data_IF_166488754290
#
_entry.id   IF_166488754290
#
_cell.length_a   1.000
_cell.length_b   1.000
_cell.length_c   1.000
_cell.angle_alpha   90.00
_cell.angle_beta   90.00
_cell.angle_gamma   90.00
#
_symmetry.space_group_name_H-M   'P 1'
#
loop_
_entity.id
_entity.type
_entity.pdbx_description
1 polymer ?
#
# COMPACT_ATOMS: atom_id res chain seq x y z
N UNK A 1 45.87 35.31 6.39
CA UNK A 1 46.16 33.63 6.59
C UNK A 1 46.11 33.66 8.11
N UNK A 2 44.84 32.47 8.55
CA UNK A 2 44.38 32.83 9.67
C UNK A 2 45.77 31.91 10.78
N UNK A 3 45.40 32.42 12.33
CA UNK A 3 46.56 31.14 12.99
C UNK A 3 45.85 29.63 13.34
N UNK A 4 46.76 29.15 13.34
CA UNK A 4 46.03 27.40 13.68
C UNK A 4 45.02 27.46 14.85
N UNK A 5 44.34 26.68 14.50
CA UNK A 5 42.73 26.65 15.45
C UNK A 5 42.73 25.16 15.51
N UNK A 6 42.14 24.95 17.03
CA UNK A 6 41.87 23.66 17.35
C UNK A 6 40.37 23.87 17.56
N UNK A 7 39.63 23.21 16.61
CA UNK A 7 38.16 22.76 17.40
C UNK A 7 37.98 21.70 18.32
N UNK A 8 37.82 21.59 19.60
CA UNK A 8 37.33 20.47 20.44
C UNK A 8 35.95 19.79 20.67
N UNK A 9 35.77 19.06 19.65
CA UNK A 9 34.62 18.43 19.58
C UNK A 9 33.88 17.42 20.45
N UNK A 10 33.09 17.12 21.04
CA UNK A 10 32.01 15.76 21.64
C UNK A 10 32.28 14.78 20.93
N UNK A 11 32.17 15.09 19.39
CA UNK A 11 32.21 13.70 18.40
C UNK A 11 32.80 13.79 17.06
N UNK A 12 33.99 13.32 16.69
CA UNK A 12 34.30 13.30 15.36
C UNK A 12 33.14 13.80 13.82
N UNK A 13 33.29 15.33 13.62
CA UNK A 13 32.57 16.24 12.69
C UNK A 13 32.94 15.65 11.29
N UNK A 14 33.70 15.03 11.22
CA UNK A 14 34.81 14.04 9.83
C UNK A 14 33.76 13.27 9.23
N UNK A 15 33.00 12.30 10.52
CA UNK A 15 31.87 11.22 10.52
C UNK A 15 31.33 11.87 9.16
N UNK A 16 30.57 12.79 9.23
CA UNK A 16 29.69 13.76 8.16
C UNK A 16 30.27 13.58 6.89
N UNK A 17 31.35 13.40 6.67
CA UNK A 17 32.15 13.68 5.43
C UNK A 17 32.54 11.89 5.17
N UNK A 18 31.85 10.99 5.53
CA UNK A 18 32.11 10.00 5.66
C UNK A 18 30.43 9.01 5.24
N UNK A 19 29.48 9.66 5.92
CA UNK A 19 28.15 9.22 5.50
C UNK A 19 27.38 9.29 4.47
N UNK A 20 26.78 8.67 3.79
CA UNK A 20 25.83 8.68 3.18
C UNK A 20 24.21 9.09 3.67
N UNK A 21 24.30 10.14 4.66
CA UNK A 21 22.70 10.50 5.24
C UNK A 21 23.18 12.19 5.67
N UNK A 22 23.37 12.76 4.06
CA UNK A 22 23.73 14.24 4.33
C UNK A 22 21.44 14.91 4.04
N UNK A 23 20.99 13.91 4.02
CA UNK A 23 19.53 14.59 3.65
C UNK A 23 19.07 15.58 4.03
N UNK A 24 19.84 15.83 5.32
CA UNK A 24 19.08 16.61 5.84
C UNK A 24 19.76 18.47 5.98
N UNK A 25 20.76 18.50 4.94
CA UNK A 25 21.98 19.30 4.77
C UNK A 25 21.74 19.63 2.95
N UNK A 26 21.05 20.75 2.92
CA UNK A 26 21.44 21.26 1.26
C UNK A 26 22.46 21.51 1.25
N UNK A 27 23.12 20.84 -0.28
CA UNK A 27 24.57 20.74 -0.83
C UNK A 27 25.02 22.50 -0.33
N UNK A 28 24.27 23.38 -0.82
CA UNK A 28 25.37 24.21 -0.57
C UNK A 28 25.58 25.03 1.01
N UNK A 29 24.95 24.21 2.11
CA UNK A 29 25.22 24.20 3.35
C UNK A 29 26.38 23.36 3.71
N UNK A 30 26.38 22.04 2.93
CA UNK A 30 27.04 20.77 2.91
C UNK A 30 28.74 22.11 2.28
N UNK A 31 29.16 22.52 1.41
CA UNK A 31 29.83 22.92 0.45
C UNK A 31 30.29 23.91 1.41
N UNK A 32 29.50 25.03 2.45
CA UNK A 32 29.84 25.65 2.82
C UNK A 32 30.64 25.17 4.35
N UNK A 33 30.23 24.39 4.67
CA UNK A 33 31.12 23.79 6.02
C UNK A 33 31.89 23.51 5.76
N UNK A 34 32.14 22.51 4.18
CA UNK A 34 33.42 21.93 3.92
C UNK A 34 34.15 22.63 3.94
N UNK A 35 34.13 23.67 3.01
CA UNK A 35 35.57 25.22 3.24
C UNK A 35 35.43 25.83 3.54
N UNK A 36 34.76 25.83 4.64
CA UNK A 36 35.13 26.84 5.89
C UNK A 36 35.66 26.00 7.39
N UNK A 37 35.48 24.95 7.31
CA UNK A 37 35.94 24.03 8.50
C UNK A 37 36.58 23.03 8.19
N UNK A 38 36.39 22.19 7.10
CA UNK A 38 37.05 20.80 6.82
C UNK A 38 38.52 20.84 5.73
N UNK A 39 38.19 22.35 4.74
CA UNK A 39 39.04 22.15 3.46
C UNK A 39 40.07 23.14 3.97
N UNK A 40 40.04 24.22 5.64
CA UNK A 40 40.48 24.97 6.03
C UNK A 40 41.81 24.68 6.44
N UNK A 41 42.99 24.74 5.70
CA UNK A 41 44.33 24.45 6.11
C UNK A 41 44.67 25.34 7.81
N UNK A 42 43.61 25.62 8.09
CA UNK A 42 44.60 26.41 9.65
C UNK A 42 43.45 25.63 10.86
N UNK A 43 42.47 24.76 10.56
CA UNK A 43 41.33 24.45 11.31
C UNK A 43 41.87 23.27 11.26
N UNK A 44 41.87 22.52 12.88
CA UNK A 44 42.06 21.37 12.90
C UNK A 44 40.63 20.64 14.21
N UNK A 45 40.23 19.52 13.62
CA UNK A 45 39.19 19.39 14.42
C UNK A 45 39.83 18.39 15.55
N UNK A 46 39.14 18.05 16.83
CA UNK A 46 39.83 17.03 18.11
C UNK A 46 38.70 16.50 18.52
N UNK A 47 38.64 14.72 18.62
CA UNK A 47 37.56 14.50 19.42
C UNK A 47 37.74 14.89 21.31
N UNK A 48 36.71 15.45 22.08
CA UNK A 48 37.05 15.30 23.15
C UNK A 48 35.76 14.95 23.97
N UNK A 49 35.60 13.92 24.05
CA UNK A 49 34.26 13.23 24.85
C UNK A 49 33.75 13.91 26.34
N UNK A 50 34.86 14.34 26.88
CA UNK A 50 34.33 14.62 27.97
C UNK A 50 34.78 16.40 28.57
N UNK A 51 33.95 17.43 28.45
CA UNK A 51 33.49 18.44 28.83
C UNK A 51 32.68 18.86 29.96
N UNK A 52 33.34 19.62 30.92
CA UNK A 52 32.37 20.21 31.86
C UNK A 52 31.44 21.12 31.33
N UNK A 53 30.08 21.05 32.21
CA UNK A 53 29.16 21.62 31.65
C UNK A 53 28.82 22.59 32.08
N UNK A 54 29.39 22.77 33.17
CA UNK A 54 29.61 24.42 33.35
C UNK A 54 30.88 25.83 32.60
N UNK A 55 31.55 24.70 32.77
CA UNK A 55 33.00 25.74 32.06
C UNK A 55 33.37 25.59 30.65
N UNK A 56 32.49 24.35 30.49
CA UNK A 56 32.48 24.04 28.70
C UNK A 56 34.48 23.91 28.06
N UNK A 57 34.82 24.00 29.12
CA UNK A 57 36.75 22.89 29.02
C UNK A 57 36.83 21.59 28.81
N UNK A 58 37.60 20.93 28.26
CA UNK A 58 38.42 19.56 28.37
C UNK A 58 38.40 19.25 30.09
N UNK A 59 38.12 18.34 30.21
CA UNK A 59 38.06 18.31 31.74
C UNK A 59 40.01 17.48 32.28
N UNK A 60 40.12 17.61 33.04
CA UNK A 60 41.64 17.09 33.24
C UNK A 60 42.07 15.29 33.10
N UNK A 61 42.36 14.59 31.82
CA UNK A 61 42.44 13.49 31.79
C UNK A 61 43.34 12.88 32.43
N UNK A 62 43.87 13.17 33.76
CA UNK A 62 44.22 11.99 34.88
C UNK A 62 43.15 11.71 35.75
N UNK A 63 42.34 12.48 35.63
CA UNK A 63 41.06 11.96 37.19
C UNK A 63 40.29 11.20 36.48
N UNK A 64 39.74 11.17 34.62
CA UNK A 64 38.65 10.26 34.14
C UNK A 64 38.99 8.51 33.75
N UNK A 65 39.76 8.77 34.41
CA UNK A 65 40.20 6.50 34.30
C UNK A 65 39.32 5.79 34.97
N UNK A 66 38.84 6.66 36.14
CA UNK A 66 37.84 5.74 36.87
C UNK A 66 36.47 6.37 36.85
N UNK A 67 36.11 7.78 35.88
CA UNK A 67 34.67 7.49 36.00
C UNK A 67 34.44 7.04 34.53
N UNK A 68 33.25 6.01 34.46
CA UNK A 68 32.58 4.99 33.28
C UNK A 68 32.34 6.15 32.10
N UNK A 69 33.71 5.82 31.23
CA UNK A 69 33.18 6.29 29.80
C UNK A 69 31.88 6.27 28.96
N UNK A 70 30.99 6.87 29.52
CA UNK A 70 29.46 6.65 28.69
C UNK A 70 30.15 6.86 27.51
N UNK A 71 30.27 5.97 26.22
CA UNK A 71 30.64 5.52 25.34
C UNK A 71 28.97 6.16 24.28
N UNK A 72 28.77 7.37 24.37
CA UNK A 72 27.59 8.16 23.64
C UNK A 72 27.94 7.17 22.41
N UNK A 73 27.34 6.58 21.78
CA UNK A 73 27.14 6.24 20.69
C UNK A 73 26.25 6.62 20.31
N UNK A 74 26.23 8.60 19.40
CA UNK A 74 25.32 9.15 18.59
C UNK A 74 24.56 8.58 17.40
N UNK A 75 24.83 7.11 17.26
CA UNK A 75 24.14 6.73 16.43
C UNK A 75 22.61 6.04 17.24
N UNK A 76 22.79 5.52 18.79
CA UNK A 76 21.80 5.22 19.24
C UNK A 76 20.37 6.43 19.65
N UNK A 77 21.62 8.04 19.63
CA UNK A 77 20.64 8.98 19.91
C UNK A 77 20.15 9.84 18.88
N UNK A 78 20.94 9.09 17.50
CA UNK A 78 20.17 10.45 16.79
C UNK A 78 19.13 9.61 15.56
N UNK A 79 19.08 8.11 15.33
CA UNK A 79 18.11 7.05 14.59
C UNK A 79 16.68 7.33 15.20
N UNK A 80 16.74 7.11 16.51
CA UNK A 80 15.19 7.93 17.38
C UNK A 80 14.61 9.24 16.48
N UNK A 81 15.75 10.37 16.40
CA UNK A 81 15.40 11.40 16.40
C UNK A 81 15.13 11.79 14.47
N UNK A 82 15.64 10.40 13.76
CA UNK A 82 15.89 10.79 12.28
C UNK A 82 14.45 10.23 11.68
N UNK A 83 14.53 8.66 11.98
CA UNK A 83 12.97 7.64 11.79
C UNK A 83 11.75 8.08 12.35
N UNK A 84 10.93 7.55 11.69
CA UNK A 84 9.39 7.60 12.56
C UNK A 84 9.46 6.33 13.17
N UNK A 85 10.45 5.36 12.80
CA UNK A 85 10.65 3.74 13.57
C UNK A 85 11.97 3.73 13.46
N UNK A 86 12.56 2.78 13.77
CA UNK A 86 14.00 2.43 14.11
C UNK A 86 14.25 1.58 13.43
N UNK A 87 13.06 0.06 13.19
CA UNK A 87 13.45 -1.26 12.36
C UNK A 87 13.45 -0.62 10.92
N UNK A 88 12.84 0.48 10.84
CA UNK A 88 12.15 0.78 9.34
C UNK A 88 13.66 0.82 8.44
N UNK A 89 13.14 -0.19 7.27
CA UNK A 89 13.88 -0.26 6.03
C UNK A 89 13.45 0.32 4.82
N UNK A 90 14.31 0.52 3.92
CA UNK A 90 14.44 0.79 2.39
C UNK A 90 14.70 0.15 1.33
N UNK A 91 15.15 -1.04 1.81
CA UNK A 91 15.01 -2.62 1.28
C UNK A 91 14.60 -3.38 1.56
N UNK A 92 13.63 -4.15 1.03
CA UNK A 92 12.75 -5.29 0.75
C UNK A 92 13.04 -6.20 2.05
N UNK A 93 12.11 -6.58 3.04
CA UNK A 93 12.30 -7.83 3.66
C UNK A 93 12.87 -9.22 3.62
N UNK A 94 13.57 -9.76 3.73
CA UNK A 94 13.85 -11.63 3.96
C UNK A 94 12.69 -11.98 4.21
N UNK A 95 12.24 -12.06 5.27
CA UNK A 95 10.95 -12.51 5.71
C UNK A 95 9.92 -11.75 6.12
N UNK A 96 8.94 -12.77 4.71
CA UNK A 96 7.72 -11.53 4.85
C UNK A 96 6.43 -12.24 5.04
N UNK A 97 6.10 -11.72 5.72
CA UNK A 97 4.26 -12.42 6.28
C UNK A 97 3.62 -12.23 5.01
N UNK A 98 3.77 -10.28 4.27
CA UNK A 98 3.04 -10.44 3.20
C UNK A 98 3.86 -9.07 2.49
N UNK A 99 3.33 -8.54 1.08
CA UNK A 99 4.32 -7.73 0.18
C UNK A 99 2.89 -7.09 -0.42
N UNK A 100 2.57 -6.06 -0.09
CA UNK A 100 1.71 -4.74 -0.28
C UNK A 100 2.26 -3.81 -1.12
N UNK A 101 1.49 -3.87 -2.35
CA UNK A 101 1.62 -2.56 -3.44
C UNK A 101 0.59 -1.40 -3.12
N UNK A 102 0.65 -0.35 -2.70
CA UNK A 102 -0.18 0.69 -2.79
C UNK A 102 0.07 2.10 -3.71
N UNK A 103 -1.52 2.33 -4.08
CA UNK A 103 -1.00 3.33 -4.98
C UNK A 103 -2.47 4.72 -4.41
N UNK A 104 -1.94 5.77 -4.68
CA UNK A 104 -3.42 6.94 -4.87
C UNK A 104 -3.23 7.45 -5.61
N UNK A 105 -4.51 8.44 -6.35
CA UNK A 105 -4.79 8.84 -7.67
C UNK A 105 -5.87 9.77 -7.56
N UNK A 106 -5.68 10.78 -8.64
CA UNK A 106 -6.85 11.98 -8.54
C UNK A 106 -7.07 12.34 -10.30
N UNK A 107 -8.04 11.76 -10.80
CA UNK A 107 -8.55 12.10 -12.23
C UNK A 107 -9.51 12.74 -12.46
N UNK A 108 -9.69 13.49 -14.10
CA UNK A 108 -11.21 13.68 -14.03
C UNK A 108 -11.93 12.47 -15.05
N UNK A 109 -13.36 12.29 -14.53
CA UNK A 109 -14.27 11.42 -14.60
C UNK A 109 -14.60 12.40 -16.25
N UNK A 110 -15.37 11.02 -17.38
CA UNK A 110 -15.94 11.78 -18.36
C UNK A 110 -17.13 12.95 -17.97
N UNK A 111 -17.64 13.45 -17.00
CA UNK A 111 -18.37 14.41 -16.47
C UNK A 111 -17.78 16.04 -16.49
N UNK A 112 -16.17 15.68 -16.53
CA UNK A 112 -15.13 16.85 -16.02
C UNK A 112 -14.81 16.64 -14.40
N UNK A 113 -15.65 15.83 -13.65
CA UNK A 113 -15.52 15.99 -12.20
C UNK A 113 -14.13 15.12 -11.51
N UNK A 114 -13.52 15.93 -10.42
CA UNK A 114 -12.63 15.38 -10.18
C UNK A 114 -12.89 13.64 -9.06
N UNK A 115 -12.33 12.80 -9.12
CA UNK A 115 -12.59 11.70 -8.59
C UNK A 115 -11.00 11.06 -7.54
N UNK A 116 -10.98 10.68 -6.88
CA UNK A 116 -9.73 10.57 -6.08
C UNK A 116 -10.48 8.88 -5.58
N UNK A 117 -8.78 8.01 -5.62
CA UNK A 117 -8.98 6.74 -5.08
C UNK A 117 -7.70 6.95 -4.82
N UNK A 118 -7.71 4.86 -4.14
CA UNK A 118 -6.33 4.45 -3.24
C UNK A 118 -6.84 2.98 -3.39
N UNK A 119 -5.67 2.23 -2.99
CA UNK A 119 -5.54 1.17 -3.24
C UNK A 119 -4.30 0.56 -2.57
N UNK A 120 -4.58 -0.62 -1.90
CA UNK A 120 -3.90 -1.37 -1.23
C UNK A 120 -3.62 -2.91 -1.33
N UNK A 121 -2.65 -3.67 -2.53
CA UNK A 121 -3.05 -4.79 -3.19
C UNK A 121 -1.97 -5.55 -2.54
N UNK A 122 -1.95 -6.95 -2.52
CA UNK A 122 -0.80 -7.72 -2.65
C UNK A 122 -0.84 -7.96 -4.24
N UNK A 123 -0.01 -8.89 -4.94
CA UNK A 123 0.43 -9.02 -6.32
C UNK A 123 -1.03 -9.84 -6.73
N UNK A 124 -1.68 -11.01 -5.89
CA UNK A 124 -2.80 -11.92 -5.91
C UNK A 124 -3.61 -11.35 -5.39
N UNK A 125 -4.26 -9.86 -4.81
CA UNK A 125 -5.48 -9.53 -4.90
C UNK A 125 -5.23 -8.16 -4.21
N UNK A 126 -6.51 -7.62 -3.47
CA UNK A 126 -6.76 -5.93 -3.10
C UNK A 126 -7.18 -6.64 -1.81
N UNK A 127 -6.07 -5.86 -0.89
CA UNK A 127 -6.84 -5.87 0.21
C UNK A 127 -7.82 -5.06 1.17
N UNK A 128 -7.53 -3.64 0.28
CA UNK A 128 -8.26 -2.35 1.29
C UNK A 128 -8.45 -1.39 -0.48
N UNK A 129 -8.98 -1.22 -0.58
CA UNK A 129 -9.21 0.38 -2.10
C UNK A 129 -10.56 1.00 -1.74
N UNK A 130 -10.59 2.58 -2.23
CA UNK A 130 -11.98 3.12 -1.74
C UNK A 130 -11.43 4.11 -2.53
N UNK A 131 -12.64 4.70 -3.27
CA UNK A 131 -12.90 6.14 -3.72
C UNK A 131 -12.67 6.79 -2.55
N UNK A 132 -11.98 8.05 -2.25
CA UNK A 132 -12.36 9.13 -1.41
C UNK A 132 -13.28 10.55 -1.75
N UNK A 133 -14.46 10.38 -0.96
CA UNK A 133 -14.90 11.73 -0.91
C UNK A 133 -14.43 12.83 -0.24
N UNK A 134 -14.70 14.09 -0.90
CA UNK A 134 -14.25 15.60 -0.79
C UNK A 134 -12.55 15.74 -0.73
N UNK A 135 -11.76 14.54 -1.00
CA UNK A 135 -10.22 14.85 -1.42
C UNK A 135 -10.28 14.94 -3.18
N UNK A 136 -9.45 15.75 -3.43
CA UNK A 136 -9.10 16.53 -4.69
C UNK A 136 -7.85 16.38 -5.06
N UNK A 137 -6.76 15.35 -4.47
CA UNK A 137 -5.35 15.49 -4.70
C UNK A 137 -4.73 14.06 -4.55
N UNK A 138 -3.90 13.40 -5.68
CA UNK A 138 -3.15 12.58 -5.68
C UNK A 138 -2.46 12.28 -4.62
N UNK A 139 -1.19 13.67 -4.37
CA UNK A 139 -0.67 13.13 -3.20
C UNK A 139 -0.94 12.73 -1.53
N UNK A 140 -2.49 13.25 -1.44
CA UNK A 140 -3.33 12.73 -0.31
C UNK A 140 -3.76 11.80 -0.26
N UNK A 141 -4.34 11.25 -1.36
CA UNK A 141 -4.29 9.66 -1.91
C UNK A 141 -3.73 8.92 -1.91
N UNK A 142 -2.32 8.76 -1.96
CA UNK A 142 -1.23 8.18 -1.49
C UNK A 142 -0.99 8.18 -0.47
N UNK A 143 -0.56 9.15 0.43
CA UNK A 143 -0.93 9.32 2.04
C UNK A 143 -1.96 8.17 3.27
N UNK A 144 -3.09 8.29 2.15
CA UNK A 144 -4.48 7.56 2.45
C UNK A 144 -3.86 5.81 2.48
N UNK A 145 -3.55 5.73 1.08
CA UNK A 145 -2.94 4.58 0.07
C UNK A 145 -2.23 3.76 1.49
N UNK A 146 -0.84 4.47 1.75
CA UNK A 146 -0.03 3.96 2.93
C UNK A 146 -0.53 3.98 4.00
N UNK A 147 -1.16 4.86 4.85
CA UNK A 147 -1.98 4.79 5.80
C UNK A 147 -2.75 3.40 5.99
N UNK A 148 -3.85 2.91 5.29
CA UNK A 148 -4.76 2.26 4.93
C UNK A 148 -4.11 0.77 4.98
N UNK A 149 -2.65 0.33 4.13
CA UNK A 149 -2.06 -0.70 4.14
C UNK A 149 -1.82 -1.01 5.88
N UNK A 150 -0.84 0.57 6.29
CA UNK A 150 -0.01 -0.44 7.67
C UNK A 150 -1.06 -0.62 8.80
N UNK A 151 -2.69 -0.18 8.71
CA UNK A 151 -3.77 -1.14 9.70
C UNK A 151 -3.87 -2.28 9.12
N UNK A 152 -3.86 -2.41 7.72
CA UNK A 152 -4.29 -3.79 7.34
C UNK A 152 -3.15 -4.79 7.64
N UNK A 153 -2.01 -4.56 7.26
CA UNK A 153 -1.26 -4.86 7.96
C UNK A 153 -0.59 -5.12 9.33
N UNK A 154 -1.28 -4.83 10.39
CA UNK A 154 -0.94 -4.32 11.89
C UNK A 154 -0.74 -5.86 12.43
N UNK A 155 0.41 -5.75 13.10
CA UNK A 155 0.94 -7.33 14.01
C UNK A 155 1.74 -8.17 12.55
N UNK A 156 1.81 -7.80 11.50
CA UNK A 156 2.63 -8.58 10.43
C UNK A 156 3.68 -8.08 10.03
N UNK A 157 4.75 -9.06 9.71
CA UNK A 157 5.86 -8.48 8.96
C UNK A 157 5.85 -8.23 7.36
N UNK A 158 5.85 -6.96 6.98
CA UNK A 158 5.09 -6.53 5.79
C UNK A 158 6.54 -5.43 4.98
N UNK A 159 6.78 -6.09 3.60
CA UNK A 159 7.21 -5.10 2.56
C UNK A 159 6.15 -4.24 1.91
N UNK A 160 6.27 -2.70 1.73
CA UNK A 160 5.57 -2.12 1.24
C UNK A 160 6.02 -1.49 0.11
N UNK A 161 5.53 -1.66 -0.87
CA UNK A 161 5.83 -1.03 -2.70
C UNK A 161 5.05 0.59 -2.58
N UNK A 162 6.02 1.39 -3.07
CA UNK A 162 5.19 2.94 -3.56
C UNK A 162 5.74 3.40 -4.69
N UNK A 163 4.76 4.45 -5.28
CA UNK A 163 5.83 4.77 -6.76
C UNK A 163 5.49 6.36 -6.00
N UNK A 164 5.17 6.48 -4.79
CA UNK A 164 5.32 8.09 -4.44
C UNK A 164 6.58 8.62 -3.67
N UNK A 165 6.86 9.25 -4.44
CA UNK A 165 8.20 9.84 -3.75
C UNK A 165 8.01 10.46 -2.59
N UNK A 166 6.87 10.96 -2.69
CA UNK A 166 6.31 12.09 -1.29
C UNK A 166 5.76 11.69 -0.22
N UNK A 167 5.37 10.19 -0.58
CA UNK A 167 5.18 9.39 0.37
C UNK A 167 6.09 8.89 0.67
N UNK A 168 6.63 8.23 0.07
CA UNK A 168 8.67 7.52 0.45
C UNK A 168 9.71 8.25 1.26
N UNK A 169 9.29 9.70 0.89
CA UNK A 169 10.52 10.86 1.51
C UNK A 169 9.67 10.97 2.78
N UNK A 170 7.93 11.12 2.84
CA UNK A 170 7.60 11.35 4.74
C UNK A 170 8.22 10.36 5.62
N UNK A 171 8.17 8.83 5.06
CA UNK A 171 8.79 7.95 5.67
C UNK A 171 10.05 7.67 5.92
N UNK A 172 10.76 7.96 5.22
CA UNK A 172 12.38 7.80 5.36
C UNK A 172 13.45 9.27 5.67
N UNK A 173 12.95 10.76 4.87
CA UNK A 173 13.38 11.84 5.64
C UNK A 173 12.65 12.87 6.39
N UNK A 174 11.51 13.07 6.04
CA UNK A 174 11.05 14.19 6.76
C UNK A 174 10.12 14.30 7.91
N UNK A 175 9.50 13.12 7.63
CA UNK A 175 8.17 12.98 8.68
C UNK A 175 8.03 13.00 10.22
N UNK A 176 9.15 12.25 10.73
CA UNK A 176 9.71 12.73 12.01
C UNK A 176 10.16 13.83 12.44
N UNK A 177 10.62 14.29 11.45
CA UNK A 177 11.32 15.72 11.55
C UNK A 177 10.45 16.74 11.66
N UNK A 178 9.02 16.21 11.04
CA UNK A 178 7.94 17.42 11.23
C UNK A 178 7.37 16.71 12.51
N UNK A 179 7.10 16.44 12.58
CA UNK A 179 6.48 15.35 14.30
C UNK A 179 7.30 16.30 15.28
N UNK A 180 8.54 15.63 15.18
CA UNK A 180 9.37 17.18 16.28
C UNK A 180 9.16 18.46 16.25
N UNK A 181 8.94 19.15 15.16
CA UNK A 181 8.33 20.73 14.99
C UNK A 181 7.35 20.99 15.58
N UNK A 182 6.30 19.93 15.58
CA UNK A 182 4.89 20.00 15.54
C UNK A 182 3.89 20.23 14.41
N UNK A 183 4.62 20.19 13.38
CA UNK A 183 4.22 20.07 12.19
C UNK A 183 4.09 21.34 11.50
N UNK A 184 4.76 22.53 11.73
CA UNK A 184 4.99 23.50 11.36
C UNK A 184 6.41 23.40 10.62
N UNK A 185 5.92 24.48 9.66
CA UNK A 185 7.55 24.99 9.21
C UNK A 185 8.32 26.12 9.44
N UNK A 186 9.37 26.03 9.17
CA UNK A 186 10.38 27.29 9.58
C UNK A 186 9.67 28.64 9.58
N UNK A 187 8.69 28.77 8.40
CA UNK A 187 8.32 30.10 8.64
C UNK A 187 6.92 30.41 9.24
N UNK A 188 6.94 29.53 10.22
CA UNK A 188 5.65 29.21 11.07
C UNK A 188 4.14 29.00 10.58
N UNK A 189 3.86 28.84 9.38
CA UNK A 189 2.97 27.72 8.43
C UNK A 189 2.71 26.65 9.20
N UNK A 190 1.17 25.93 9.11
CA UNK A 190 1.44 24.84 8.97
C UNK A 190 1.78 23.78 8.29
N UNK A 191 2.73 22.38 8.38
CA UNK A 191 2.75 21.44 6.99
C UNK A 191 1.50 21.36 5.83
N UNK A 192 1.80 21.66 5.33
CA UNK A 192 0.71 21.11 4.19
C UNK A 192 -0.09 19.19 4.02
N UNK A 193 -0.78 18.87 4.74
CA UNK A 193 -1.50 17.98 4.40
C UNK A 193 -1.06 17.11 5.82
N UNK A 194 -0.29 17.99 7.28
CA UNK A 194 0.05 17.45 8.63
C UNK A 194 -0.82 16.61 9.06
N UNK A 195 -2.16 16.90 9.23
CA UNK A 195 -2.87 15.70 9.85
C UNK A 195 -2.92 14.52 9.39
N UNK A 196 -2.79 14.38 8.08
CA UNK A 196 -2.65 13.21 7.20
C UNK A 196 -1.36 12.18 7.63
N UNK A 197 -0.05 13.22 7.48
CA UNK A 197 1.32 12.71 8.02
C UNK A 197 1.67 12.13 9.21
N UNK A 198 0.55 13.08 10.16
CA UNK A 198 0.46 12.66 12.10
C UNK A 198 0.06 11.00 11.71
N UNK A 199 -1.24 10.77 11.42
CA UNK A 199 -2.18 9.52 10.86
C UNK A 199 -1.26 8.76 10.50
N UNK A 200 -0.75 8.49 9.52
CA UNK A 200 0.69 8.04 9.03
C UNK A 200 1.51 7.65 9.47
N UNK A 201 2.19 8.68 10.40
CA UNK A 201 3.46 8.57 10.92
C UNK A 201 2.92 7.65 13.04
N UNK A 202 1.52 7.50 13.21
CA UNK A 202 1.07 6.50 14.21
C UNK A 202 1.00 5.22 13.58
N UNK A 203 -0.18 4.75 12.33
CA UNK A 203 -0.07 4.05 11.93
C UNK A 203 1.30 2.75 11.57
N UNK A 204 2.47 3.87 11.48
CA UNK A 204 3.72 2.58 10.91
C UNK A 204 4.62 2.16 12.57
N UNK A 205 3.76 2.36 13.46
CA UNK A 205 4.01 1.60 14.22
C UNK A 205 3.29 0.88 14.66
N UNK A 206 1.95 -0.02 13.60
CA UNK A 206 1.54 -1.09 13.60
C UNK A 206 1.90 -2.65 13.39
N UNK A 207 2.88 -2.62 12.18
CA UNK A 207 3.54 -3.41 12.00
C UNK A 207 3.79 -4.19 12.53
N UNK A 208 4.47 -5.49 12.53
CA UNK A 208 5.41 -6.13 13.47
C UNK A 208 7.31 -5.91 12.96
N UNK A 209 7.29 -6.06 11.67
CA UNK A 209 8.42 -5.34 11.17
C UNK A 209 7.97 -5.24 9.77
N UNK A 210 8.63 -3.74 8.87
CA UNK A 210 8.05 -2.97 8.12
C UNK A 210 9.73 -2.85 7.35
N UNK A 211 8.98 -2.77 6.17
CA UNK A 211 9.82 -2.32 4.96
C UNK A 211 9.49 -1.27 4.18
N UNK A 212 9.38 -0.18 3.92
CA UNK A 212 8.87 0.80 2.71
C UNK A 212 9.94 0.67 1.50
N UNK A 213 9.52 0.77 0.05
CA UNK A 213 10.15 0.09 -1.20
C UNK A 213 10.15 1.50 -1.70
N UNK A 214 10.91 1.78 -2.35
CA UNK A 214 10.44 2.63 -3.78
C UNK A 214 10.58 2.13 -4.88
N UNK A 215 9.43 1.92 -5.82
CA UNK A 215 9.35 0.94 -6.95
C UNK A 215 8.86 2.27 -7.70
N UNK A 216 9.41 2.08 -9.19
CA UNK A 216 9.26 2.96 -10.09
C UNK A 216 7.98 3.43 -10.56
N UNK A 217 7.35 4.05 -11.20
CA UNK A 217 6.36 4.54 -11.59
C UNK A 217 6.18 3.66 -13.19
N UNK A 218 4.94 3.29 -13.97
CA UNK A 218 4.39 3.46 -15.10
C UNK A 218 5.62 2.05 -16.22
N UNK A 219 6.14 1.36 -15.14
CA UNK A 219 6.93 0.35 -15.97
C UNK A 219 6.21 -0.52 -16.62
N UNK A 220 6.61 -0.79 -18.05
CA UNK A 220 5.99 -1.77 -19.38
C UNK A 220 6.62 -3.02 -18.65
N UNK A 221 7.74 -2.79 -17.59
CA UNK A 221 8.50 -4.47 -17.35
C UNK A 221 7.48 -5.30 -16.68
N UNK A 222 7.57 -6.84 -17.21
CA UNK A 222 6.66 -7.69 -16.97
C UNK A 222 7.43 -8.56 -15.36
N UNK A 223 7.66 -7.52 -14.72
CA UNK A 223 9.03 -7.85 -13.62
C UNK A 223 7.71 -7.59 -12.06
N UNK A 224 7.89 -8.78 -11.21
CA UNK A 224 6.66 -8.62 -9.76
C UNK A 224 6.42 -7.53 -9.83
N UNK A 225 7.17 -6.80 -8.91
CA UNK A 225 6.94 -5.52 -8.71
C UNK A 225 6.06 -4.31 -9.67
N UNK A 226 6.92 -4.52 -10.80
CA UNK A 226 6.08 -3.44 -12.01
C UNK A 226 4.51 -3.89 -12.24
N UNK A 227 4.48 -5.46 -12.01
CA UNK A 227 3.02 -6.21 -12.18
C UNK A 227 2.15 -5.49 -10.42
N UNK A 228 2.46 -5.70 -9.64
CA UNK A 228 2.10 -5.19 -8.16
C UNK A 228 1.62 -3.85 -8.48
N UNK A 229 2.68 -3.16 -8.98
CA UNK A 229 2.21 -1.61 -8.85
C UNK A 229 1.14 -1.40 -10.03
N UNK A 230 1.13 -1.73 -11.20
CA UNK A 230 0.27 -1.38 -12.34
C UNK A 230 -0.73 -1.96 -11.61
N UNK A 231 -1.17 -2.76 -10.97
CA UNK A 231 -2.26 -3.52 -10.37
C UNK A 231 -2.89 -2.55 -9.33
N UNK A 232 -2.18 -2.33 -8.05
CA UNK A 232 -2.27 -1.27 -7.08
C UNK A 232 -3.12 -0.32 -8.15
N UNK A 233 -2.39 0.48 -8.86
CA UNK A 233 -2.70 1.75 -9.85
C UNK A 233 -4.20 1.19 -10.61
N UNK A 234 -4.31 0.15 -11.07
CA UNK A 234 -6.11 0.00 -11.79
C UNK A 234 -6.81 0.00 -10.91
N UNK A 235 -6.98 -0.84 -9.38
CA UNK A 235 -7.65 -0.62 -8.56
C UNK A 235 -8.19 0.59 -8.24
N UNK A 236 -6.84 1.64 -7.81
CA UNK A 236 -7.61 3.06 -7.44
C UNK A 236 -8.32 3.67 -8.70
N UNK A 237 -8.06 3.39 -9.90
CA UNK A 237 -8.81 3.70 -11.07
C UNK A 237 -9.87 3.53 -10.97
N UNK A 238 -10.25 2.10 -10.86
CA UNK A 238 -11.16 1.83 -10.59
C UNK A 238 -12.36 2.46 -9.76
N UNK A 239 -12.03 2.09 -8.57
CA UNK A 239 -12.69 2.74 -7.47
C UNK A 239 -13.24 4.13 -7.54
N UNK A 240 -11.82 4.90 -7.83
CA UNK A 240 -12.25 6.58 -8.23
C UNK A 240 -13.60 6.95 -8.88
N UNK A 241 -13.51 6.04 -9.94
CA UNK A 241 -14.41 6.18 -11.31
C UNK A 241 -15.55 5.65 -11.18
N UNK A 242 -15.61 4.31 -10.31
CA UNK A 242 -17.16 3.80 -10.37
C UNK A 242 -17.18 4.19 -8.88
N UNK A 243 -16.90 4.61 -7.51
CA UNK A 243 -17.26 5.24 -6.48
C UNK A 243 -17.16 4.01 -5.14
N UNK A 244 -16.61 2.95 -5.57
CA UNK A 244 -16.59 1.95 -4.80
C UNK A 244 -15.61 1.99 -3.99
N UNK A 245 -15.78 0.89 -2.53
CA UNK A 245 -15.00 0.55 -1.87
C UNK A 245 -15.03 -0.75 -1.01
N UNK A 246 -13.73 -1.16 -0.91
CA UNK A 246 -13.45 -2.89 -0.60
C UNK A 246 -12.65 -2.74 0.62
N UNK A 247 -13.29 -3.19 1.75
CA UNK A 247 -12.78 -2.87 3.02
C UNK A 247 -12.35 -4.16 3.89
N UNK A 248 -13.25 -5.51 3.39
CA UNK A 248 -12.82 -6.67 3.71
C UNK A 248 -12.36 -8.11 2.76
N UNK A 249 -11.29 -8.40 3.14
CA UNK A 249 -10.59 -9.76 3.07
C UNK A 249 -10.98 -10.00 1.29
N UNK A 250 -9.85 -9.59 0.19
CA UNK A 250 -9.98 -9.77 -0.74
C UNK A 250 -10.87 -9.60 -2.07
N UNK A 251 -10.56 -8.74 -3.17
CA UNK A 251 -11.02 -9.08 -4.33
C UNK A 251 -10.37 -8.05 -5.40
N UNK A 252 -9.40 -8.88 -6.66
CA UNK A 252 -9.55 -8.15 -7.99
C UNK A 252 -8.51 -8.28 -8.65
N UNK A 253 -7.45 -9.08 -8.65
CA UNK A 253 -6.54 -8.80 -9.57
C UNK A 253 -6.34 -8.54 -10.88
N UNK A 254 -5.95 -7.74 -11.68
CA UNK A 254 -6.12 -7.07 -13.11
C UNK A 254 -5.13 -8.21 -13.69
N UNK A 255 -5.65 -8.89 -14.49
CA UNK A 255 -4.73 -9.65 -15.63
C UNK A 255 -5.54 -9.15 -17.10
N UNK A 256 -5.36 -8.13 -17.44
CA UNK A 256 -4.36 -8.43 -18.83
C UNK A 256 -3.37 -8.32 -18.57
N UNK A 257 -3.05 -9.60 -19.26
CA UNK A 257 -3.01 -10.93 -20.19
C UNK A 257 -4.34 -11.57 -20.28
N UNK A 258 -5.02 -11.37 -21.41
CA UNK A 258 -6.12 -12.71 -21.46
C UNK A 258 -7.06 -13.23 -20.36
N UNK A 259 -8.26 -12.50 -20.89
CA UNK A 259 -9.54 -13.01 -21.11
C UNK A 259 -10.91 -12.50 -19.93
N UNK A 260 -11.47 -11.64 -19.78
CA UNK A 260 -12.72 -11.75 -19.51
C UNK A 260 -13.01 -13.24 -18.51
N UNK A 261 -14.25 -12.98 -17.41
CA UNK A 261 -15.01 -14.04 -17.27
C UNK A 261 -15.17 -14.69 -15.89
N UNK A 262 -14.16 -14.46 -15.07
CA UNK A 262 -13.92 -15.73 -14.17
C UNK A 262 -13.95 -15.23 -12.82
N UNK A 263 -15.00 -13.96 -12.70
CA UNK A 263 -15.60 -13.74 -10.73
C UNK A 263 -16.50 -14.34 -10.46
N UNK A 264 -17.39 -15.13 -11.39
CA UNK A 264 -18.38 -15.91 -11.19
C UNK A 264 -17.90 -17.50 -10.78
N UNK A 265 -16.74 -17.70 -10.92
CA UNK A 265 -16.40 -18.99 -10.51
C UNK A 265 -15.46 -19.17 -9.14
N UNK A 266 -16.90 -19.19 -7.90
CA UNK A 266 -16.26 -19.41 -6.61
C UNK A 266 -17.28 -20.73 -5.73
N UNK A 267 -17.91 -21.73 -7.03
CA UNK A 267 -18.57 -22.75 -6.84
C UNK A 267 -18.32 -23.69 -7.84
N UNK A 268 -17.35 -23.31 -8.98
CA UNK A 268 -17.34 -23.95 -9.76
C UNK A 268 -15.63 -23.82 -10.25
N UNK A 269 -14.78 -24.76 -9.90
CA UNK A 269 -13.20 -24.20 -10.18
C UNK A 269 -12.87 -24.12 -11.46
N UNK A 270 -13.01 -24.96 -12.10
CA UNK A 270 -12.59 -24.55 -13.64
C UNK A 270 -14.13 -25.41 -14.58
N UNK A 271 -13.72 -24.89 -15.87
CA UNK A 271 -14.35 -24.65 -16.63
C UNK A 271 -15.07 -25.97 -17.17
N UNK A 272 -13.89 -27.04 -16.73
CA UNK A 272 -13.96 -28.59 -17.01
C UNK A 272 -14.46 -28.78 -15.79
N UNK A 273 -14.82 -28.51 -14.51
CA UNK A 273 -15.57 -29.04 -13.89
C UNK A 273 -16.95 -28.78 -14.10
N UNK A 274 -17.42 -27.68 -14.48
CA UNK A 274 -18.78 -27.11 -15.09
C UNK A 274 -19.30 -27.84 -16.02
N UNK A 275 -17.92 -28.00 -17.77
CA UNK A 275 -18.46 -29.09 -18.21
C UNK A 275 -18.56 -30.49 -17.93
N UNK A 276 -18.07 -31.14 -16.91
CA UNK A 276 -18.41 -32.25 -16.17
C UNK A 276 -19.86 -32.76 -15.54
N UNK A 277 -20.10 -30.89 -14.73
CA UNK A 277 -21.42 -31.23 -14.01
C UNK A 277 -22.81 -30.94 -14.83
N UNK A 278 -22.34 -30.31 -16.29
CA UNK A 278 -23.37 -29.99 -17.29
C UNK A 278 -23.99 -31.45 -18.07
N UNK A 279 -22.16 -32.08 -18.07
CA UNK A 279 -22.56 -33.65 -18.68
C UNK A 279 -23.37 -34.95 -17.95
N UNK A 280 -23.21 -34.50 -16.80
CA UNK A 280 -23.85 -35.01 -15.82
C UNK A 280 -25.35 -34.93 -15.25
N UNK A 281 -25.47 -33.61 -16.01
CA UNK A 281 -27.13 -32.95 -15.26
C UNK A 281 -28.13 -33.94 -16.15
N UNK A 282 -29.30 -34.00 -15.67
CA UNK A 282 -30.45 -34.58 -15.84
C UNK A 282 -30.99 -34.43 -17.38
N UNK A 283 -31.50 -35.26 -17.69
CA UNK A 283 -31.67 -35.88 -19.02
C UNK A 283 -33.29 -34.41 -19.81
N UNK A 284 -34.03 -34.43 -19.00
CA UNK A 284 -35.02 -33.58 -18.18
C UNK A 284 -35.03 -31.93 -18.74
N UNK A 285 -33.69 -31.74 -18.29
CA UNK A 285 -33.13 -30.60 -17.82
C UNK A 285 -32.20 -29.98 -19.06
N UNK A 286 -31.22 -30.79 -19.71
CA UNK A 286 -31.19 -31.00 -21.37
C UNK A 286 -32.04 -30.46 -22.32
N UNK A 287 -33.41 -31.36 -22.29
CA UNK A 287 -34.51 -31.12 -23.27
C UNK A 287 -35.12 -30.12 -23.17
N UNK A 288 -35.08 -29.34 -22.32
CA UNK A 288 -35.31 -27.72 -21.40
C UNK A 288 -34.38 -26.60 -22.09
N UNK A 289 -32.74 -26.92 -22.15
CA UNK A 289 -31.73 -25.76 -22.16
C UNK A 289 -32.19 -25.98 -24.37
N UNK A 290 -32.14 -26.90 -24.89
CA UNK A 290 -31.74 -27.12 -26.14
C UNK A 290 -33.88 -26.24 -26.60
N UNK A 291 -34.48 -26.50 -26.17
CA UNK A 291 -35.87 -26.18 -26.26
C UNK A 291 -36.05 -24.43 -25.89
N UNK A 292 -35.03 -24.33 -25.46
CA UNK A 292 -34.28 -22.27 -24.89
C UNK A 292 -33.21 -21.68 -25.98
N UNK A 293 -33.22 -22.78 -26.77
CA UNK A 293 -31.98 -22.35 -27.68
C UNK A 293 -30.49 -21.80 -27.36
N UNK A 294 -30.79 -22.72 -26.56
CA UNK A 294 -28.95 -23.28 -25.56
C UNK A 294 -28.10 -23.58 -26.61
N UNK A 295 -26.61 -23.63 -26.79
CA UNK A 295 -26.02 -23.94 -27.66
C UNK A 295 -24.75 -24.76 -26.91
N UNK A 296 -24.24 -25.40 -27.19
CA UNK A 296 -22.84 -25.62 -26.60
C UNK A 296 -21.64 -24.80 -27.31
N UNK A 297 -20.48 -24.48 -26.98
CA UNK A 297 -19.50 -23.56 -27.37
C UNK A 297 -18.55 -24.65 -27.81
N UNK A 298 -17.87 -24.36 -28.14
CA UNK A 298 -16.64 -24.92 -28.55
C UNK A 298 -16.03 -25.69 -27.71
N UNK A 299 -15.98 -25.30 -26.52
CA UNK A 299 -15.28 -26.18 -25.07
C UNK A 299 -16.62 -26.66 -24.48
N UNK A 300 -17.10 -27.20 -24.98
CA UNK A 300 -18.67 -27.76 -24.61
C UNK A 300 -19.42 -28.02 -23.61
N UNK A 301 -19.32 -26.40 -22.96
CA UNK A 301 -19.93 -26.08 -22.18
C UNK A 301 -21.68 -25.56 -23.02
N UNK A 302 -22.25 -25.74 -22.06
CA UNK A 302 -24.38 -24.80 -22.68
C UNK A 302 -23.77 -23.48 -22.13
N UNK A 303 -24.46 -22.80 -23.23
CA UNK A 303 -24.53 -21.49 -22.94
C UNK A 303 -25.90 -20.72 -23.50
N UNK A 304 -26.44 -19.81 -23.44
CA UNK A 304 -27.83 -19.10 -23.64
C UNK A 304 -27.68 -18.21 -25.12
N UNK A 305 -28.73 -18.27 -25.68
CA UNK A 305 -28.72 -17.15 -27.14
C UNK A 305 -28.35 -15.99 -26.45
N UNK A 306 -27.98 -15.19 -25.23
CA UNK A 306 -27.42 -14.19 -25.08
C UNK A 306 -25.97 -14.58 -24.73
N UNK A 307 -24.93 -15.22 -24.54
CA UNK A 307 -23.87 -16.04 -24.59
C UNK A 307 -23.91 -16.04 -22.88
N UNK A 308 -24.81 -16.46 -22.24
CA UNK A 308 -24.40 -16.64 -20.76
C UNK A 308 -24.26 -18.04 -20.10
N UNK A 309 -23.50 -18.29 -19.27
CA UNK A 309 -23.49 -19.48 -18.84
C UNK A 309 -24.54 -20.00 -18.80
N UNK A 310 -25.02 -21.60 -18.82
CA UNK A 310 -26.40 -22.03 -18.27
C UNK A 310 -25.79 -22.89 -16.77
N UNK A 311 -26.68 -22.30 -16.04
CA UNK A 311 -26.07 -22.98 -14.83
C UNK A 311 -27.10 -24.17 -14.14
N UNK A 312 -26.62 -25.30 -13.54
CA UNK A 312 -27.72 -26.29 -13.39
C UNK A 312 -29.01 -26.08 -12.16
N UNK A 313 -29.90 -26.33 -11.91
CA UNK A 313 -30.91 -26.41 -10.65
C UNK A 313 -30.32 -26.68 -9.55
N UNK A 314 -29.52 -27.52 -9.94
CA UNK A 314 -28.65 -28.24 -8.16
C UNK A 314 -27.56 -27.49 -7.45
N UNK A 315 -27.22 -26.24 -8.46
CA UNK A 315 -26.42 -25.23 -7.65
C UNK A 315 -26.75 -23.74 -7.65
N UNK A 316 -28.38 -23.75 -8.03
CA UNK A 316 -29.20 -22.81 -8.09
C UNK A 316 -29.39 -21.92 -6.69
N UNK A 317 -29.07 -22.96 -6.01
CA UNK A 317 -29.50 -23.05 -4.11
C UNK A 317 -28.32 -21.89 -3.80
N UNK A 318 -27.40 -22.62 -4.14
CA UNK A 318 -25.94 -22.15 -3.42
C UNK A 318 -25.63 -21.18 -4.14
N UNK A 319 -26.05 -20.56 -5.40
CA UNK A 319 -25.59 -19.35 -6.03
C UNK A 319 -26.38 -18.64 -5.66
N UNK A 320 -27.39 -18.38 -5.24
CA UNK A 320 -28.71 -17.62 -4.60
C UNK A 320 -28.13 -17.49 -3.37
N UNK A 321 -28.06 -17.93 -2.44
CA UNK A 321 -27.27 -18.04 -1.10
C UNK A 321 -26.16 -16.96 -1.12
N UNK A 322 -25.04 -17.63 -1.95
CA UNK A 322 -23.78 -16.54 -2.17
C UNK A 322 -24.18 -15.11 -2.52
N UNK A 323 -25.19 -15.04 -3.59
CA UNK A 323 -25.34 -13.66 -3.77
C UNK A 323 -26.13 -12.93 -3.24
N UNK A 324 -26.92 -13.66 -1.98
CA UNK A 324 -27.76 -12.49 -1.04
C UNK A 324 -26.95 -12.88 0.28
N UNK A 325 -25.96 -13.60 0.66
CA UNK A 325 -25.61 -13.23 1.83
C UNK A 325 -24.17 -12.52 1.48
N UNK A 326 -23.63 -12.20 0.80
CA UNK A 326 -22.41 -11.13 0.25
C UNK A 326 -22.89 -9.31 0.64
N UNK A 327 -23.96 -9.30 0.25
CA UNK A 327 -24.69 -7.84 0.02
C UNK A 327 -25.92 -7.63 0.85
N UNK A 328 -26.76 -8.27 1.65
CA UNK A 328 -27.95 -7.99 2.25
C UNK A 328 -29.01 -7.47 1.82
N UNK A 329 -28.98 -7.50 -0.12
CA UNK A 329 -29.80 -7.04 -0.93
C UNK A 329 -31.29 -7.83 -1.16
N UNK A 330 -31.88 -6.64 -1.08
CA UNK A 330 -33.31 -7.54 -2.02
C UNK A 330 -33.64 -8.63 -2.91
N UNK A 331 -34.48 -9.27 -3.11
CA UNK A 331 -34.82 -10.33 -3.92
C UNK A 331 -34.17 -9.97 -5.30
N UNK A 332 -35.03 -8.79 -5.82
CA UNK A 332 -35.14 -8.41 -7.41
C UNK A 332 -33.67 -7.69 -7.42
N UNK A 333 -32.83 -7.38 -6.70
CA UNK A 333 -31.30 -6.76 -6.92
C UNK A 333 -30.86 -8.35 -6.97
N UNK A 334 -30.65 -9.52 -6.45
CA UNK A 334 -29.92 -10.80 -6.58
C UNK A 334 -30.37 -11.33 -7.96
N UNK A 335 -32.13 -11.42 -8.04
CA UNK A 335 -31.86 -11.65 -9.63
C UNK A 335 -31.66 -11.03 -10.23
N UNK A 336 -31.48 -9.62 -10.76
CA UNK A 336 -30.51 -9.43 -11.56
C UNK A 336 -29.41 -9.43 -11.74
N UNK A 337 -28.73 -9.57 -10.82
CA UNK A 337 -27.50 -10.38 -10.63
C UNK A 337 -27.39 -11.42 -10.93
N UNK A 338 -27.84 -12.83 -10.43
CA UNK A 338 -27.40 -13.64 -10.79
C UNK A 338 -27.52 -13.91 -12.26
N UNK A 339 -28.65 -13.24 -12.92
CA UNK A 339 -28.89 -13.32 -14.16
C UNK A 339 -28.00 -12.23 -15.18
N UNK A 340 -27.11 -11.77 -14.88
CA UNK A 340 -26.01 -11.23 -15.58
C UNK A 340 -25.14 -12.12 -16.01
N UNK A 341 -24.61 -13.07 -15.18
CA UNK A 341 -23.40 -13.82 -15.23
C UNK A 341 -23.93 -15.39 -15.67
N UNK A 342 -25.61 -15.47 -14.75
CA UNK A 342 -25.81 -17.29 -15.42
C UNK A 342 -27.20 -17.10 -15.83
N UNK A 343 -27.82 -17.70 -16.76
CA UNK A 343 -28.72 -18.39 -16.85
C UNK A 343 -29.69 -19.62 -16.60
N UNK A 344 -30.74 -19.68 -15.74
CA UNK A 344 -31.19 -20.63 -15.69
C UNK A 344 -32.81 -20.78 -15.75
N UNK A 345 -33.47 -21.58 -16.11
CA UNK A 345 -34.82 -21.34 -16.60
C UNK A 345 -35.80 -21.15 -15.26
N UNK A 346 -35.41 -21.82 -14.26
CA UNK A 346 -35.90 -21.80 -13.35
C UNK A 346 -36.06 -20.40 -11.69
N UNK A 347 -34.62 -20.19 -12.99
CA UNK A 347 -34.64 -18.53 -11.83
C UNK A 347 -35.22 -18.07 -11.29
N UNK A 348 -36.48 -17.49 -12.12
CA UNK A 348 -37.79 -17.34 -11.37
C UNK A 348 -38.43 -17.63 -10.39
N UNK A 349 -38.68 -19.07 -10.76
CA UNK A 349 -39.96 -19.95 -10.30
C UNK A 349 -39.22 -20.84 -8.48
N UNK A 350 -38.34 -21.11 -8.29
CA UNK A 350 -37.47 -21.47 -7.29
C UNK A 350 -37.33 -20.67 -6.17
N UNK A 351 -37.06 -19.29 -6.58
CA UNK A 351 -36.54 -18.19 -5.22
C UNK A 351 -37.70 -18.02 -4.74
N UNK A 352 -39.64 -18.59 -5.15
CA UNK A 352 -40.20 -18.35 -4.00
C UNK A 352 -40.39 -19.00 -2.47
N UNK A 353 -39.55 -20.05 -2.93
CA UNK A 353 -39.47 -20.84 -1.68
C UNK A 353 -38.14 -20.57 -0.75
N UNK A 354 -37.60 -19.57 -0.97
CA UNK A 354 -35.99 -19.06 -0.29
C UNK A 354 -36.27 -17.79 0.72
N UNK A 355 -37.66 -17.00 0.58
CA UNK A 355 -37.46 -15.87 1.49
C UNK A 355 -38.32 -16.50 2.30
N UNK A 356 -39.02 -17.34 2.86
CA UNK A 356 -39.37 -17.88 4.00
C UNK A 356 -38.69 -18.52 4.79
N UNK A 357 -37.40 -19.27 4.80
CA UNK A 357 -36.42 -19.83 5.64
C UNK A 357 -35.08 -19.30 5.44
N UNK A 358 -34.83 -17.63 5.80
CA UNK A 358 -34.01 -17.18 6.26
C UNK A 358 -34.20 -16.31 7.19
#
# INVERSE_FOLDING_TARGET
MGYPLTGMVPQSVEILQTRTKTQYLTATRLTRYETSILGALNVTLKRCTVLNSATLLPSDTAEIEKEEVIEHDFLEVTEPCTKPRPDIRDTRLEENDQIVFVDGLCLRDGTGTLRTGYAGCTITGTLEASWLLGVYSAQVAELVALTRAWYVSAKLRVTIYTDSQYGFGIVHDFGQLWSQRGFMTSTGTPVRNGDRIKELLYAIQLPEEIAVVKCSAHQKTQDYISLGNGYADQVAIFCALNCISFKDKWKLMPEEENNCASFALKIIDTLEELKTLQENADKEEKKLWVKLKCVQRHDEVWVSEEGQMVLLNSLLTQMARYYHGQAHIGRDAMVRLLKVDWFNPNSGKQQRQYVINV
#
